data_IF_341619930367
#
_entry.id   IF_341619930367
#
_cell.length_a   1.000
_cell.length_b   1.000
_cell.length_c   1.000
_cell.angle_alpha   90.00
_cell.angle_beta   90.00
_cell.angle_gamma   90.00
#
_symmetry.space_group_name_H-M   'P 1'
#
loop_
_entity.id
_entity.type
_entity.pdbx_description
1 polymer ?
#
# COMPACT_ATOMS: atom_id res chain seq x y z
N UNK A 1 15.11 15.95 24.37
CA UNK A 1 16.29 15.31 23.85
C UNK A 1 15.52 14.47 23.44
N UNK A 2 15.37 14.00 21.74
CA UNK A 2 15.17 12.54 21.14
C UNK A 2 16.37 12.80 20.43
N UNK A 3 16.37 10.81 20.50
CA UNK A 3 17.41 10.62 20.33
C UNK A 3 17.49 10.35 18.34
N UNK A 4 18.60 10.94 17.55
CA UNK A 4 18.83 10.85 16.38
C UNK A 4 18.69 9.28 16.49
N UNK A 5 17.58 8.48 15.63
CA UNK A 5 18.73 7.21 15.31
C UNK A 5 18.13 6.88 13.43
N UNK A 6 18.69 7.59 12.60
CA UNK A 6 18.24 7.23 11.18
C UNK A 6 19.48 7.02 10.25
N UNK A 7 19.93 5.96 10.37
CA UNK A 7 21.35 5.56 9.84
C UNK A 7 21.25 6.03 8.30
N UNK A 8 22.46 6.23 7.92
CA UNK A 8 23.01 7.00 6.96
C UNK A 8 22.68 5.64 5.80
N UNK A 9 22.15 5.83 4.48
CA UNK A 9 21.76 4.69 3.58
C UNK A 9 20.72 5.17 2.97
N UNK A 10 21.14 5.30 1.32
CA UNK A 10 20.21 5.62 0.33
C UNK A 10 18.94 6.88 0.76
N UNK A 11 18.92 8.23 1.01
CA UNK A 11 18.44 8.87 0.20
C UNK A 11 18.86 9.33 -1.04
N UNK A 12 17.79 8.75 -2.04
CA UNK A 12 17.52 9.44 -3.34
C UNK A 12 16.35 9.57 -3.32
N UNK A 13 15.96 10.85 -3.04
CA UNK A 13 14.50 11.35 -2.38
C UNK A 13 13.81 10.80 -3.61
N UNK A 14 12.35 10.03 -2.99
CA UNK A 14 10.89 9.45 -3.42
C UNK A 14 10.86 10.58 -4.89
N UNK A 15 11.23 11.96 -4.85
CA UNK A 15 10.83 13.19 -5.48
C UNK A 15 11.86 13.09 -6.85
N UNK A 16 13.14 12.30 -6.70
CA UNK A 16 13.86 12.45 -7.98
C UNK A 16 13.27 11.18 -8.84
N UNK A 17 12.73 10.40 -8.09
CA UNK A 17 12.16 9.40 -9.04
C UNK A 17 10.44 9.65 -9.75
N UNK A 18 9.90 9.98 -9.07
CA UNK A 18 8.45 10.16 -9.78
C UNK A 18 8.06 11.86 -9.91
N UNK A 19 9.13 12.29 -8.91
CA UNK A 19 8.33 13.97 -9.44
C UNK A 19 6.73 14.49 -8.45
N UNK A 20 6.71 15.49 -9.36
CA UNK A 20 5.25 15.77 -8.64
C UNK A 20 4.11 14.59 -8.97
N UNK A 21 4.16 13.45 -9.38
CA UNK A 21 3.51 11.97 -10.11
C UNK A 21 3.40 10.86 -8.37
N UNK A 22 3.36 11.59 -7.15
CA UNK A 22 2.90 10.90 -6.20
C UNK A 22 1.75 11.46 -5.70
N UNK A 23 1.26 10.60 -5.04
CA UNK A 23 -0.18 11.36 -3.78
C UNK A 23 -0.02 10.72 -2.66
N UNK A 24 0.12 11.14 -1.87
CA UNK A 24 0.40 10.79 -0.55
C UNK A 24 0.19 11.68 0.56
N UNK A 25 -0.38 11.12 1.64
CA UNK A 25 -1.27 11.14 2.77
C UNK A 25 -0.85 12.39 3.85
N UNK A 26 -0.56 13.56 4.41
CA UNK A 26 0.05 14.95 5.11
C UNK A 26 0.31 15.02 4.29
N UNK A 27 0.47 15.43 2.82
CA UNK A 27 1.11 16.92 1.85
C UNK A 27 0.89 18.37 2.77
N UNK A 28 1.38 19.05 2.59
CA UNK A 28 3.18 19.31 2.25
C UNK A 28 3.86 18.95 2.66
N UNK A 29 4.08 18.51 4.15
CA UNK A 29 4.86 18.61 4.74
C UNK A 29 6.11 17.76 5.10
N UNK A 30 5.84 16.81 3.72
CA UNK A 30 6.77 15.36 3.93
C UNK A 30 7.33 15.19 2.48
N UNK A 31 5.70 15.49 1.57
CA UNK A 31 6.63 15.71 -0.44
C UNK A 31 6.44 17.20 -0.43
N UNK A 32 7.13 17.90 -1.02
CA UNK A 32 6.92 18.98 -1.72
C UNK A 32 6.52 19.11 -3.32
N UNK A 33 5.53 19.06 -3.58
CA UNK A 33 5.33 19.30 -4.97
C UNK A 33 4.38 17.87 -5.34
N UNK A 34 3.89 16.89 -4.36
CA UNK A 34 2.92 15.89 -4.35
C UNK A 34 1.57 16.46 -4.36
N UNK A 35 0.80 15.32 -4.94
CA UNK A 35 -0.88 16.01 -5.17
C UNK A 35 -1.14 14.90 -3.32
N UNK A 36 -2.40 15.90 -2.97
CA UNK A 36 -3.35 15.26 -1.92
C UNK A 36 -3.70 14.03 -2.09
N UNK A 37 -3.63 13.07 -1.05
CA UNK A 37 -3.72 12.01 -1.09
C UNK A 37 -5.92 12.12 -0.84
N UNK A 38 -7.04 11.90 -1.64
CA UNK A 38 -8.43 12.40 -1.29
C UNK A 38 -8.89 11.52 0.21
N UNK A 39 -9.33 12.26 0.82
CA UNK A 39 -10.11 11.78 2.13
C UNK A 39 -11.03 10.68 1.68
N UNK A 40 -11.03 9.64 3.25
CA UNK A 40 -11.73 8.39 2.78
C UNK A 40 -11.72 7.36 1.62
N UNK A 41 -10.82 7.08 0.89
CA UNK A 41 -10.27 6.86 -0.40
C UNK A 41 -9.75 5.44 -0.07
N UNK A 42 -10.23 4.34 0.76
CA UNK A 42 -9.81 2.84 1.24
C UNK A 42 -9.36 2.12 -0.19
N UNK A 43 -10.59 2.60 -1.15
CA UNK A 43 -10.31 2.07 -2.09
C UNK A 43 -9.59 2.14 -2.95
N UNK A 44 -8.73 3.09 -3.24
CA UNK A 44 -7.42 3.84 -3.67
C UNK A 44 -6.15 3.47 -3.20
N UNK A 45 -6.25 2.55 -1.70
CA UNK A 45 -5.08 2.02 -1.16
C UNK A 45 -4.85 0.55 -1.38
N UNK A 46 -3.59 0.33 -2.23
CA UNK A 46 -3.33 -0.97 -2.48
C UNK A 46 -3.30 -1.60 -0.62
N UNK A 47 -2.88 -1.79 0.31
CA UNK A 47 -2.71 -1.53 1.35
C UNK A 47 -4.16 -2.26 1.88
N UNK A 48 -5.20 -1.32 1.77
CA UNK A 48 -6.71 -2.24 1.91
C UNK A 48 -7.52 -2.66 1.51
N UNK A 49 -7.09 -2.21 -0.04
CA UNK A 49 -8.13 -3.29 -0.94
C UNK A 49 -7.52 -4.80 -1.18
N UNK A 50 -6.11 -4.70 -0.93
CA UNK A 50 -5.45 -6.01 -1.78
C UNK A 50 -4.77 -6.72 -0.20
N UNK A 51 -3.38 -6.17 0.35
CA UNK A 51 -2.64 -6.51 1.20
C UNK A 51 -3.05 -6.97 2.45
N UNK A 52 -4.10 -6.37 2.89
CA UNK A 52 -4.80 -6.65 4.29
C UNK A 52 -5.69 -8.10 4.35
N UNK A 53 -6.62 -8.02 3.03
CA UNK A 53 -7.32 -9.20 2.93
C UNK A 53 -6.31 -10.38 2.50
N UNK A 54 -5.61 -10.27 1.99
CA UNK A 54 -4.74 -11.34 1.08
C UNK A 54 -3.66 -11.89 2.40
N UNK A 55 -3.54 -10.98 3.34
CA UNK A 55 -2.30 -11.60 4.13
C UNK A 55 -3.66 -12.27 5.58
N UNK A 56 -4.21 -12.23 5.43
CA UNK A 56 -5.25 -12.11 6.64
C UNK A 56 -5.50 -13.56 6.04
N UNK A 57 -5.82 -13.81 4.89
CA UNK A 57 -6.31 -15.53 4.46
C UNK A 57 -5.56 -16.38 4.32
N UNK A 58 -4.15 -15.46 4.02
CA UNK A 58 -2.84 -16.46 4.27
C UNK A 58 -2.42 -16.81 5.06
N UNK A 59 -2.46 -15.90 6.04
CA UNK A 59 -1.97 -16.39 7.50
C UNK A 59 -2.53 -16.98 8.64
N UNK A 60 -4.11 -16.73 8.70
CA UNK A 60 -5.03 -17.69 9.33
C UNK A 60 -5.65 -18.40 8.58
N UNK A 61 -4.89 -19.26 7.40
CA UNK A 61 -5.17 -20.69 6.78
C UNK A 61 -4.71 -21.44 7.77
N UNK A 62 -3.76 -21.51 8.57
CA UNK A 62 -2.80 -22.54 9.41
C UNK A 62 -3.07 -22.22 10.68
N UNK A 63 -4.06 -21.62 11.30
CA UNK A 63 -4.64 -21.35 12.46
C UNK A 63 -4.02 -21.23 13.30
N UNK A 64 -2.96 -19.77 13.60
CA UNK A 64 -1.90 -19.62 14.62
C UNK A 64 -2.65 -20.02 16.14
N UNK A 65 -1.67 -21.05 16.65
CA UNK A 65 -2.46 -20.55 18.28
C UNK A 65 -1.58 -19.89 19.13
N UNK A 66 -0.54 -19.41 18.28
CA UNK A 66 0.45 -19.05 19.77
C UNK A 66 1.33 -17.55 18.73
N UNK A 67 1.97 -16.83 19.74
CA UNK A 67 2.51 -15.00 18.86
C UNK A 67 3.71 -16.19 18.30
N UNK A 68 4.49 -17.18 18.39
CA UNK A 68 5.72 -17.20 17.78
C UNK A 68 4.87 -17.91 16.21
N UNK A 69 3.66 -18.68 16.42
CA UNK A 69 3.83 -19.58 15.15
C UNK A 69 3.20 -18.79 14.34
N UNK A 70 2.30 -17.36 15.44
CA UNK A 70 1.41 -16.54 14.14
C UNK A 70 2.52 -15.13 13.38
N UNK A 71 3.56 -14.88 14.36
CA UNK A 71 4.72 -14.19 13.97
C UNK A 71 5.68 -14.80 12.48
N UNK A 72 5.57 -16.26 12.50
CA UNK A 72 6.15 -17.22 11.56
C UNK A 72 5.51 -17.14 10.56
N UNK A 73 3.98 -16.97 10.30
CA UNK A 73 3.05 -17.39 9.61
C UNK A 73 3.13 -16.04 8.69
N UNK A 74 3.05 -14.91 9.60
CA UNK A 74 2.97 -13.51 8.74
C UNK A 74 4.44 -13.03 7.91
N UNK A 75 5.83 -13.63 8.51
CA UNK A 75 6.75 -13.44 7.53
C UNK A 75 7.34 -14.27 6.90
N UNK A 76 6.37 -15.81 6.81
CA UNK A 76 6.74 -16.51 5.60
C UNK A 76 5.36 -16.12 4.29
N UNK A 77 4.31 -15.57 4.68
CA UNK A 77 2.96 -15.22 3.99
C UNK A 77 4.08 -14.08 3.13
N UNK A 78 4.76 -12.87 3.49
CA UNK A 78 5.42 -11.93 3.27
C UNK A 78 6.20 -12.38 1.64
N UNK A 79 7.04 -13.35 2.67
CA UNK A 79 7.92 -13.78 1.26
C UNK A 79 7.31 -14.34 0.24
N UNK A 80 6.44 -15.21 0.62
CA UNK A 80 5.47 -15.93 -0.33
C UNK A 80 4.91 -14.91 -1.50
N UNK A 81 5.11 -13.52 -1.48
CA UNK A 81 4.42 -12.78 -2.02
C UNK A 81 5.11 -12.69 -3.56
N UNK A 82 4.60 -12.97 -4.80
CA UNK A 82 5.51 -13.41 -5.73
C UNK A 82 5.61 -11.26 -6.74
N UNK A 83 6.54 -11.37 -7.26
CA UNK A 83 6.45 -10.06 -8.20
C UNK A 83 5.68 -9.72 -9.07
N UNK A 84 5.19 -11.12 -9.79
CA UNK A 84 4.11 -11.19 -10.64
C UNK A 84 2.24 -10.50 -10.14
N UNK A 85 2.08 -10.68 -8.35
CA UNK A 85 1.42 -10.36 -7.74
C UNK A 85 1.27 -8.84 -7.50
N UNK A 86 2.88 -7.96 -7.24
CA UNK A 86 2.56 -6.79 -6.99
C UNK A 86 2.29 -6.37 -8.17
N UNK A 87 2.67 -6.59 -9.40
CA UNK A 87 2.34 -6.41 -10.91
C UNK A 87 1.17 -5.94 -11.00
N UNK A 88 0.26 -6.86 -10.93
CA UNK A 88 -0.89 -7.35 -10.73
C UNK A 88 -1.81 -6.02 -10.24
N UNK A 89 -1.26 -5.84 -8.65
CA UNK A 89 -2.12 -4.77 -7.72
C UNK A 89 -1.55 -3.71 -8.06
N UNK A 90 -0.68 -3.12 -9.27
CA UNK A 90 -0.50 -2.18 -9.52
C UNK A 90 -1.38 -1.76 -10.98
N UNK A 91 -1.75 -2.83 -11.46
CA UNK A 91 -2.43 -2.51 -12.76
C UNK A 91 -3.75 -2.43 -12.07
N UNK A 92 -4.27 -3.52 -11.08
CA UNK A 92 -5.25 -2.73 -10.44
C UNK A 92 -5.18 -1.38 -9.63
N UNK A 93 -4.63 -0.66 -9.44
CA UNK A 93 -4.56 0.73 -8.70
C UNK A 93 -5.08 1.65 -10.16
N UNK A 94 -4.41 1.43 -11.13
CA UNK A 94 -4.48 2.16 -11.91
C UNK A 94 -5.80 1.93 -12.75
N UNK A 95 -6.23 1.15 -12.87
CA UNK A 95 -7.92 0.40 -13.41
C UNK A 95 -8.99 1.21 -12.27
N UNK A 96 -8.75 1.37 -10.75
CA UNK A 96 -8.93 2.06 -9.40
C UNK A 96 -9.17 3.33 -9.83
N UNK A 97 -8.13 3.68 -9.76
CA UNK A 97 -7.92 5.29 -10.65
C UNK A 97 -8.54 5.80 -11.60
N UNK A 98 -9.12 4.78 -13.12
CA UNK A 98 -9.48 5.39 -13.96
C UNK A 98 -10.67 5.47 -13.85
N UNK A 99 -11.64 4.07 -12.93
CA UNK A 99 -13.08 4.36 -12.47
C UNK A 99 -13.34 5.60 -11.99
N UNK A 100 -12.71 5.99 -10.65
CA UNK A 100 -12.79 6.94 -10.01
C UNK A 100 -12.89 8.45 -10.56
N UNK A 101 -11.97 8.65 -11.78
CA UNK A 101 -12.39 9.44 -12.36
C UNK A 101 -13.41 9.28 -13.80
N UNK A 102 -14.27 7.91 -14.04
CA UNK A 102 -15.16 8.09 -14.93
C UNK A 102 -16.27 8.07 -14.05
N UNK A 103 -16.12 7.78 -13.08
CA UNK A 103 -17.18 7.95 -11.47
C UNK A 103 -17.53 9.37 -11.03
N UNK A 104 -16.47 10.33 -11.69
CA UNK A 104 -16.37 11.60 -10.45
C UNK A 104 -16.42 11.47 -9.21
N UNK A 105 -15.59 10.60 -9.00
CA UNK A 105 -14.97 10.35 -7.31
C UNK A 105 -16.08 9.19 -6.80
N UNK A 106 -17.20 9.35 -7.07
CA UNK A 106 -18.38 7.80 -6.21
C UNK A 106 -17.80 7.00 -5.87
N UNK A 107 -18.29 6.80 -4.90
CA UNK A 107 -17.66 5.33 -4.10
C UNK A 107 -17.70 4.15 -5.30
N UNK A 108 -16.53 2.79 -4.96
CA UNK A 108 -16.77 1.76 -5.86
C UNK A 108 -16.23 0.49 -4.20
N UNK A 109 -16.82 -0.67 -4.43
CA UNK A 109 -16.53 -1.58 -3.42
C UNK A 109 -16.04 -2.70 -3.71
N UNK A 110 -16.30 -3.32 -5.18
CA UNK A 110 -16.26 -4.43 -6.08
C UNK A 110 -15.93 -4.05 -7.69
N UNK A 111 -14.57 -3.80 -8.00
CA UNK A 111 -14.51 -3.23 -9.47
C UNK A 111 -13.49 -4.54 -10.03
N UNK A 112 -12.54 -5.05 -8.91
CA UNK A 112 -11.68 -6.47 -9.22
C UNK A 112 -10.90 -7.02 -8.30
N UNK A 113 -11.26 -8.53 -8.13
CA UNK A 113 -11.05 -9.58 -7.25
C UNK A 113 -9.45 -9.71 -7.92
#
# INVERSE_FOLDING_TARGET
MPHSCYGSGLQHSETDLFGTRVIAYQYPNSYPGALHWPPYSPDLNPRYFFLWGHMKDLVYKKKPTDLISLKRSITASFANIKRKTLELVTDNFVTRLLYCITSDGSHFENILH
#
